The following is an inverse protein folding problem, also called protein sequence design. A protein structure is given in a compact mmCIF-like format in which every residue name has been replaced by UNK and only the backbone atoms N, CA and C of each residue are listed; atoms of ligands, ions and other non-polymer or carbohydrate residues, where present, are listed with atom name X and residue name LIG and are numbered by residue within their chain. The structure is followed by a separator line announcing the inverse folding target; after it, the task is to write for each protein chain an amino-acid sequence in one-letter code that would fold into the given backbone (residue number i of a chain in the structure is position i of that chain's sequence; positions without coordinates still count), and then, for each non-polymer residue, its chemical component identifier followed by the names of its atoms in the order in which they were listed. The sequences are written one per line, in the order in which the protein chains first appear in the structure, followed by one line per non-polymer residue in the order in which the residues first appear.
data_IF_716682788331
#
_entry.id   IF_716682788331
#
_cell.length_a   1.000
_cell.length_b   1.000
_cell.length_c   1.000
_cell.angle_alpha   90.00
_cell.angle_beta   90.00
_cell.angle_gamma   90.00
#
_symmetry.space_group_name_H-M   'P 1'
#
loop_
_entity.id
_entity.type
_entity.pdbx_description
1 polymer ?
#
# COMPACT_ATOMS: atom_id res chain seq x y z
N UNK A 1 10.23 -23.21 -10.68
CA UNK A 1 10.59 -24.10 -9.17
C UNK A 1 11.04 -22.75 -8.45
N UNK A 2 12.12 -21.93 -8.56
CA UNK A 2 12.10 -20.70 -7.55
C UNK A 2 11.61 -20.19 -7.26
N UNK A 3 10.61 -19.33 -7.98
CA UNK A 3 9.76 -18.59 -7.75
C UNK A 3 8.52 -18.83 -6.96
N UNK A 4 7.98 -20.13 -7.30
CA UNK A 4 6.98 -20.60 -6.89
C UNK A 4 7.66 -20.96 -5.30
N UNK A 5 8.75 -21.25 -5.03
CA UNK A 5 9.22 -21.40 -3.48
C UNK A 5 9.23 -20.18 -2.75
N UNK A 6 9.81 -18.86 -3.17
CA UNK A 6 9.89 -17.79 -2.72
C UNK A 6 8.70 -17.76 -2.62
N UNK A 7 7.50 -17.51 -3.46
CA UNK A 7 6.56 -16.58 -3.35
C UNK A 7 5.42 -18.11 -1.95
N UNK A 8 5.60 -19.44 -1.82
CA UNK A 8 5.51 -19.90 -0.86
C UNK A 8 6.32 -19.75 0.44
N UNK A 9 7.41 -19.06 0.77
CA UNK A 9 7.54 -18.67 1.56
C UNK A 9 7.12 -17.32 2.53
N UNK A 10 6.63 -16.09 1.20
CA UNK A 10 6.34 -15.00 1.61
C UNK A 10 4.64 -15.17 2.24
N UNK A 11 3.75 -16.38 1.19
CA UNK A 11 2.67 -16.80 1.70
C UNK A 11 2.75 -17.42 3.45
N UNK A 12 3.78 -18.12 3.50
CA UNK A 12 4.00 -18.60 4.80
C UNK A 12 4.49 -17.84 5.78
N UNK A 13 4.95 -16.34 5.60
CA UNK A 13 5.10 -15.92 6.71
C UNK A 13 4.21 -15.02 6.93
N UNK A 14 3.04 -14.52 5.87
CA UNK A 14 1.36 -13.76 5.91
C UNK A 14 0.88 -15.05 6.84
N UNK A 15 0.71 -16.29 6.64
CA UNK A 15 -0.26 -16.91 7.35
C UNK A 15 0.25 -17.29 8.87
N UNK A 16 1.72 -17.07 8.98
CA UNK A 16 2.15 -16.90 10.73
C UNK A 16 1.83 -15.83 11.20
N UNK A 17 2.08 -14.89 10.60
CA UNK A 17 0.93 -13.20 10.71
C UNK A 17 -0.54 -13.32 10.92
N UNK A 18 -1.39 -14.36 10.30
CA UNK A 18 -2.23 -14.17 10.50
C UNK A 18 -3.00 -15.02 11.84
N UNK A 19 -2.09 -16.19 11.67
CA UNK A 19 -1.93 -16.51 13.48
C UNK A 19 -1.94 -16.17 14.61
N UNK A 20 -0.80 -15.11 14.51
CA UNK A 20 -0.09 -14.78 15.38
C UNK A 20 0.11 -13.01 15.29
N UNK A 21 -1.26 -12.18 15.22
CA UNK A 21 -1.50 -11.03 14.38
C UNK A 21 -0.56 -9.92 15.16
N UNK A 22 -0.25 -9.98 16.57
CA UNK A 22 0.60 -8.88 17.30
C UNK A 22 2.24 -9.55 17.08
N UNK A 23 2.34 -10.68 16.54
CA UNK A 23 3.81 -11.32 16.59
C UNK A 23 4.32 -10.08 15.22
N UNK A 24 5.37 -9.53 15.47
CA UNK A 24 6.28 -8.95 14.18
C UNK A 24 7.60 -9.34 13.95
N UNK A 25 7.95 -10.47 14.22
CA UNK A 25 9.30 -10.98 13.94
C UNK A 25 9.36 -12.54 13.78
N UNK A 26 8.72 -13.09 12.89
CA UNK A 26 9.39 -14.90 12.73
C UNK A 26 10.71 -15.09 12.31
N UNK A 27 11.03 -16.38 13.06
CA UNK A 27 12.38 -16.78 12.23
C UNK A 27 12.08 -18.07 11.73
N UNK A 28 13.41 -17.91 10.40
CA UNK A 28 12.83 -18.69 9.40
C UNK A 28 13.13 -20.42 9.79
N UNK A 29 12.64 -20.96 10.96
CA UNK A 29 12.42 -21.98 11.13
C UNK A 29 11.16 -21.83 11.40
N UNK A 30 10.11 -20.65 11.94
CA UNK A 30 8.77 -20.70 11.59
C UNK A 30 8.66 -20.72 10.50
N UNK A 31 9.28 -20.10 9.65
CA UNK A 31 8.64 -19.71 8.76
C UNK A 31 8.89 -20.83 7.47
N UNK A 32 10.18 -22.00 7.38
CA UNK A 32 10.26 -22.93 7.23
C UNK A 32 9.27 -24.15 7.38
N UNK A 33 9.41 -24.37 8.56
CA UNK A 33 7.94 -25.40 8.88
C UNK A 33 6.76 -24.81 8.46
N UNK A 34 6.03 -23.56 8.64
CA UNK A 34 4.69 -23.27 7.74
C UNK A 34 4.80 -23.13 6.71
N UNK A 35 5.61 -23.17 5.50
CA UNK A 35 6.01 -23.31 4.36
C UNK A 35 5.95 -24.57 3.87
N UNK A 36 6.55 -25.85 4.80
CA UNK A 36 6.95 -27.60 4.82
C UNK A 36 7.80 -27.55 3.95
N UNK A 37 8.97 -26.94 4.13
CA UNK A 37 10.65 -26.44 3.55
C UNK A 37 11.41 -26.74 4.49
N UNK A 38 12.59 -27.44 3.82
CA UNK A 38 13.66 -27.10 4.59
C UNK A 38 14.40 -25.70 4.83
N UNK A 39 14.78 -25.79 6.30
CA UNK A 39 15.43 -24.11 6.39
C UNK A 39 16.25 -23.86 5.73
N UNK A 40 17.65 -24.37 5.70
CA UNK A 40 18.43 -24.05 4.48
C UNK A 40 17.87 -23.44 3.11
N UNK A 41 16.73 -24.50 2.42
CA UNK A 41 16.10 -23.49 1.61
C UNK A 41 16.20 -22.48 1.35
N UNK A 42 15.70 -21.63 2.41
CA UNK A 42 15.51 -20.14 2.63
C UNK A 42 16.41 -19.78 2.46
N UNK A 43 17.97 -20.44 3.34
CA UNK A 43 18.99 -19.54 3.28
C UNK A 43 19.66 -19.44 1.87
N UNK A 44 19.90 -20.62 1.35
CA UNK A 44 20.65 -20.76 0.30
C UNK A 44 19.89 -19.84 -1.10
N UNK A 45 19.21 -19.88 -1.03
CA UNK A 45 18.14 -19.81 -2.57
C UNK A 45 17.09 -18.29 -2.69
N UNK A 46 16.94 -17.91 -1.31
CA UNK A 46 16.09 -17.20 -1.44
C UNK A 46 15.95 -15.47 -0.34
N UNK A 47 16.48 -16.10 1.06
CA UNK A 47 16.43 -14.59 1.62
C UNK A 47 17.71 -14.85 3.01
N UNK A 48 18.33 -13.99 3.01
CA UNK A 48 19.78 -14.57 4.53
C UNK A 48 18.77 -13.91 5.79
N UNK A 49 18.07 -13.04 5.58
CA UNK A 49 17.18 -12.69 7.16
C UNK A 49 15.68 -12.08 6.50
N UNK A 50 15.09 -12.88 7.95
CA UNK A 50 13.62 -12.21 7.78
C UNK A 50 13.48 -10.72 7.51
N UNK A 51 14.08 -9.70 7.89
CA UNK A 51 13.99 -8.58 7.14
C UNK A 51 13.89 -8.21 5.53
N UNK A 52 14.80 -9.33 4.97
CA UNK A 52 14.80 -9.74 3.64
C UNK A 52 13.25 -9.48 2.51
N UNK A 53 12.64 -10.71 3.39
CA UNK A 53 11.44 -10.98 2.89
C UNK A 53 10.54 -9.53 3.12
N UNK A 54 10.50 -8.98 3.93
CA UNK A 54 9.98 -7.64 4.05
C UNK A 54 10.25 -6.58 2.94
N UNK A 55 11.65 -6.42 2.79
CA UNK A 55 12.12 -5.43 1.66
C UNK A 55 11.66 -6.10 0.22
N UNK A 56 11.33 -7.16 0.06
CA UNK A 56 11.17 -8.04 -1.18
C UNK A 56 9.74 -7.83 -1.25
N UNK A 57 8.75 -7.80 -0.15
CA UNK A 57 6.95 -7.65 0.06
C UNK A 57 6.66 -6.41 -0.73
N UNK A 58 7.66 -5.28 0.46
CA UNK A 58 7.72 -3.91 -0.10
C UNK A 58 7.97 -3.22 -1.70
N UNK A 59 9.25 -3.99 -2.00
CA UNK A 59 9.66 -3.78 -3.08
C UNK A 59 8.52 -4.52 -3.92
N UNK A 60 7.97 -6.09 -4.00
CA UNK A 60 7.19 -6.68 -5.13
C UNK A 60 5.74 -5.39 -5.17
N UNK A 61 5.37 -4.71 -4.24
CA UNK A 61 4.20 -4.03 -4.01
C UNK A 61 4.80 -2.91 -4.64
N UNK A 62 5.17 -1.80 -4.74
CA UNK A 62 5.64 -1.08 -4.56
C UNK A 62 6.74 -0.65 -5.65
N UNK A 63 7.07 -1.40 -6.37
CA UNK A 63 8.54 -0.85 -7.50
C UNK A 63 7.34 -0.70 -8.56
N UNK A 64 6.02 -1.18 -8.87
CA UNK A 64 5.17 -1.55 -10.04
C UNK A 64 3.98 -0.21 -9.96
N UNK A 65 4.08 0.18 -8.45
CA UNK A 65 3.22 1.61 -8.38
C UNK A 65 3.89 2.75 -8.43
N UNK A 66 5.07 2.94 -7.93
CA UNK A 66 6.36 4.24 -8.07
C UNK A 66 6.12 4.05 -9.39
N UNK A 67 6.33 2.84 -10.21
CA UNK A 67 7.18 3.21 -11.71
C UNK A 67 6.00 4.10 -12.09
N UNK A 68 4.60 3.29 -12.30
CA UNK A 68 3.15 4.53 -12.56
C UNK A 68 3.40 5.66 -12.64
N UNK A 69 3.85 5.55 -10.60
CA UNK A 69 3.05 7.23 -10.10
C UNK A 69 4.55 7.78 -11.03
N UNK A 70 5.04 7.56 -11.80
CA UNK A 70 6.40 8.08 -12.56
C UNK A 70 6.03 9.02 -13.96
N UNK A 71 4.78 7.76 -14.09
CA UNK A 71 4.35 8.14 -15.41
C UNK A 71 3.35 9.44 -15.74
N UNK A 72 3.19 9.88 -14.26
CA UNK A 72 2.25 10.91 -13.85
C UNK A 72 2.40 12.51 -14.85
N UNK A 73 1.46 13.05 -15.43
CA UNK A 73 2.46 14.08 -16.06
C UNK A 73 1.32 15.26 -15.80
N UNK A 74 1.57 15.86 -14.56
CA UNK A 74 1.04 17.06 -14.09
C UNK A 74 0.60 18.00 -15.18
N UNK A 75 -0.97 18.42 -15.20
CA UNK A 75 -1.03 19.44 -15.84
C UNK A 75 -0.42 21.13 -15.82
N UNK A 76 -0.72 22.09 -16.81
CA UNK A 76 0.01 23.28 -16.84
C UNK A 76 -0.71 23.86 -16.36
N UNK A 77 -1.71 24.08 -16.01
CA UNK A 77 -2.80 25.33 -15.28
C UNK A 77 -3.82 24.59 -14.08
N UNK A 78 -2.94 24.26 -13.15
CA UNK A 78 -3.82 23.75 -11.51
C UNK A 78 -4.93 22.94 -11.77
N UNK A 79 -5.26 22.12 -12.95
CA UNK A 79 -6.05 21.11 -13.01
C UNK A 79 -5.59 19.82 -12.38
N UNK A 80 -4.07 20.04 -12.13
CA UNK A 80 -3.30 19.30 -11.27
C UNK A 80 -4.04 17.94 -10.02
N UNK A 81 -4.96 18.57 -9.70
CA UNK A 81 -5.45 18.16 -8.64
C UNK A 81 -6.71 16.70 -8.98
N UNK A 82 -7.54 17.42 -9.88
CA UNK A 82 -8.66 16.24 -10.50
C UNK A 82 -7.73 15.68 -11.41
N UNK A 83 -6.85 15.68 -12.46
CA UNK A 83 -5.68 14.89 -12.80
C UNK A 83 -4.82 13.57 -12.18
N UNK A 84 -4.43 14.11 -11.09
CA UNK A 84 -4.08 13.16 -9.76
C UNK A 84 -5.32 12.52 -9.75
N UNK A 85 -6.25 12.53 -8.67
CA UNK A 85 -7.53 11.96 -8.27
C UNK A 85 -7.96 10.81 -10.06
N UNK A 86 -8.18 11.48 -10.90
CA UNK A 86 -8.12 10.26 -11.94
C UNK A 86 -7.52 9.22 -11.97
N UNK A 87 -6.27 9.82 -12.06
CA UNK A 87 -4.98 8.61 -12.39
C UNK A 87 -4.73 8.05 -11.53
N UNK A 88 -4.63 8.30 -10.37
CA UNK A 88 -5.01 7.23 -9.06
C UNK A 88 -5.99 6.34 -9.06
N UNK A 89 -7.12 6.93 -9.29
CA UNK A 89 -8.13 5.99 -9.27
C UNK A 89 -8.37 5.48 -10.64
N UNK A 90 -7.83 5.71 -11.80
CA UNK A 90 -7.75 4.54 -13.34
C UNK A 90 -6.38 3.64 -13.41
N UNK A 91 -5.35 3.98 -12.38
CA UNK A 91 -4.24 3.58 -13.17
C UNK A 91 -3.46 2.87 -11.56
N UNK A 92 -3.69 3.35 -10.43
CA UNK A 92 -3.13 2.90 -9.40
C UNK A 92 -4.18 2.21 -8.60
N UNK A 93 -5.22 2.45 -8.44
CA UNK A 93 -6.34 1.81 -7.69
C UNK A 93 -5.82 0.33 -8.22
N UNK A 94 -6.24 -0.23 -8.49
CA UNK A 94 -5.99 -1.75 -10.22
C UNK A 94 -4.44 -2.20 -9.41
N UNK A 95 -3.31 -1.88 -9.82
CA UNK A 95 -2.14 -2.08 -9.15
C UNK A 95 -2.19 -2.44 -7.67
N UNK A 96 -2.47 -1.47 -6.75
CA UNK A 96 -2.65 -1.67 -5.32
C UNK A 96 -4.03 -3.30 -5.23
N UNK A 97 -4.91 -3.55 -5.99
CA UNK A 97 -5.88 -4.56 -6.23
C UNK A 97 -5.36 -5.69 -6.18
N UNK A 98 -4.69 -5.88 -7.26
CA UNK A 98 -3.31 -7.01 -7.62
C UNK A 98 -3.14 -7.63 -5.93
N UNK A 99 -2.42 -6.63 -5.52
CA UNK A 99 -1.42 -6.71 -3.84
C UNK A 99 -2.39 -7.01 -2.94
N UNK A 100 -4.17 -6.94 -3.32
CA UNK A 100 -4.59 -7.03 -2.05
C UNK A 100 -4.34 -7.90 -0.86
N UNK A 101 -4.40 -9.12 -0.87
CA UNK A 101 -4.32 -10.50 0.00
C UNK A 101 -2.95 -9.70 1.04
N UNK A 102 -1.57 -9.46 0.42
CA UNK A 102 -0.45 -8.98 1.23
C UNK A 102 -0.97 -7.96 1.99
N UNK A 103 -1.36 -6.99 1.41
CA UNK A 103 -1.77 -5.49 2.19
C UNK A 103 -2.98 -5.96 3.02
N UNK A 104 -4.16 -6.97 2.84
CA UNK A 104 -4.90 -6.99 4.06
C UNK A 104 -4.00 -7.38 5.28
N UNK A 105 -2.51 -8.04 4.92
CA UNK A 105 -1.95 -8.64 6.29
C UNK A 105 -0.88 -7.87 6.61
N UNK A 106 -0.33 -7.07 5.60
CA UNK A 106 -0.14 -5.58 6.37
C UNK A 106 -0.38 -4.80 7.11
N UNK A 107 -1.49 -4.02 6.63
CA UNK A 107 -2.72 -3.23 7.55
C UNK A 107 -3.12 -4.10 8.83
N UNK A 108 -3.61 -4.91 8.98
CA UNK A 108 -3.91 -5.90 9.62
C UNK A 108 -3.16 -6.73 10.61
N UNK A 109 -1.84 -6.38 10.95
CA UNK A 109 -1.17 -7.67 11.58
C UNK A 109 0.19 -6.31 12.08
N UNK A 110 0.86 -7.09 12.68
CA UNK A 110 2.52 -6.15 12.75
C UNK A 110 3.05 -6.83 12.60
N UNK A 111 2.97 -7.47 11.64
CA UNK A 111 3.85 -8.59 10.04
C UNK A 111 5.04 -7.30 9.71
N UNK A 112 4.78 -6.05 9.20
CA UNK A 112 5.42 -4.76 9.47
C UNK A 112 5.11 -3.51 9.92
N UNK A 113 5.77 -3.72 11.53
CA UNK A 113 5.17 -2.55 11.75
C UNK A 113 5.64 -0.86 10.98
N UNK A 114 6.36 -0.99 10.34
CA UNK A 114 6.87 0.14 9.71
C UNK A 114 6.29 0.60 8.36
N UNK A 115 5.15 -0.25 7.80
CA UNK A 115 4.47 -0.51 6.56
C UNK A 115 3.92 0.92 6.41
N UNK A 116 3.22 1.41 6.86
CA UNK A 116 2.54 2.62 7.14
C UNK A 116 3.32 4.16 6.56
N UNK A 117 4.33 3.64 7.64
CA UNK A 117 5.72 5.36 7.65
C UNK A 117 6.32 5.00 6.30
N UNK A 118 6.78 3.77 5.96
CA UNK A 118 7.67 3.73 4.34
C UNK A 118 6.51 4.60 3.80
N UNK A 119 4.81 4.06 3.21
CA UNK A 119 4.24 4.54 2.73
C UNK A 119 4.37 6.06 2.67
N UNK A 120 3.89 6.54 3.62
CA UNK A 120 4.46 8.06 4.32
C UNK A 120 5.01 8.55 3.52
N UNK A 121 5.96 7.90 3.95
CA UNK A 121 7.62 8.60 3.75
C UNK A 121 7.89 8.81 2.49
N UNK A 122 7.56 7.64 1.60
CA UNK A 122 7.82 7.40 0.02
C UNK A 122 6.76 8.35 -1.17
N UNK A 123 5.52 8.41 -0.55
CA UNK A 123 4.58 9.23 -1.53
C UNK A 123 4.40 10.31 -0.89
N UNK A 124 4.67 11.17 0.03
CA UNK A 124 5.37 12.61 0.49
C UNK A 124 6.43 13.12 -0.02
N UNK A 125 7.53 11.93 -0.31
CA UNK A 125 8.38 12.92 -0.81
C UNK A 125 8.14 12.51 -2.16
N UNK A 126 7.31 11.76 -3.06
CA UNK A 126 7.33 12.24 -4.29
C UNK A 126 6.16 13.37 -4.69
N UNK A 127 5.09 13.33 -3.48
CA UNK A 127 4.35 14.64 -3.93
C UNK A 127 5.39 15.79 -3.81
N UNK A 128 6.00 15.50 -2.91
CA UNK A 128 6.87 17.37 -2.46
C UNK A 128 7.49 17.75 -3.98
N UNK A 129 8.49 16.20 -4.46
CA UNK A 129 9.08 16.96 -5.74
C UNK A 129 7.95 16.80 -7.03
N UNK A 130 6.78 16.39 -7.39
CA UNK A 130 5.82 16.33 -8.58
C UNK A 130 5.01 16.80 -8.87
N UNK A 131 4.40 17.47 -7.47
CA UNK A 131 3.18 18.35 -7.78
C UNK A 131 3.09 20.05 -7.10
N UNK A 132 2.84 20.82 -7.67
CA UNK A 132 2.55 21.89 -7.43
C UNK A 132 1.41 21.91 -6.39
N UNK A 133 1.09 21.99 -5.41
CA UNK A 133 0.12 22.54 -4.22
C UNK A 133 -0.20 23.71 -4.16
N UNK A 134 -1.43 23.78 -4.16
CA UNK A 134 -1.58 24.98 -3.53
C UNK A 134 -3.06 24.71 -2.93
N UNK A 135 -3.26 25.69 -1.27
CA UNK A 135 -4.09 25.31 -0.61
C UNK A 135 -5.33 26.21 -0.64
N UNK A 136 -6.61 26.26 -0.96
CA UNK A 136 -7.25 27.59 -1.08
C UNK A 136 -7.76 28.10 0.01
N UNK A 137 -7.47 27.64 1.32
CA UNK A 137 -7.66 28.28 2.51
C UNK A 137 -6.44 28.93 3.22
N UNK A 138 -5.35 28.73 2.75
CA UNK A 138 -4.07 29.61 2.78
C UNK A 138 -3.28 28.44 3.66
N UNK A 139 -3.79 27.31 3.79
CA UNK A 139 -2.36 26.05 4.01
C UNK A 139 -1.25 26.19 3.81
N UNK A 140 -0.16 25.97 4.60
CA UNK A 140 1.34 25.65 3.99
C UNK A 140 0.96 24.49 3.17
N UNK A 141 2.09 24.78 2.23
CA UNK A 141 2.75 23.24 1.19
C UNK A 141 2.82 22.09 2.37
N UNK A 142 3.85 22.19 2.75
CA UNK A 142 4.05 21.23 3.60
C UNK A 142 2.65 20.32 4.51
N UNK A 143 1.78 21.03 5.48
CA UNK A 143 0.80 20.52 5.65
C UNK A 143 -0.42 19.96 4.92
N UNK A 144 -0.16 20.61 3.43
CA UNK A 144 -1.46 20.24 2.48
C UNK A 144 -0.98 19.21 1.74
N UNK A 145 0.52 18.80 1.61
CA UNK A 145 1.32 17.63 1.35
C UNK A 145 0.72 16.42 2.17
N UNK A 146 1.29 16.67 3.60
CA UNK A 146 0.84 15.88 4.46
C UNK A 146 -0.51 15.06 4.48
N UNK A 147 -1.41 16.24 4.59
CA UNK A 147 -3.49 15.81 4.43
C UNK A 147 -3.27 14.95 3.52
N UNK A 148 -2.63 15.28 2.21
CA UNK A 148 -3.30 14.42 0.70
C UNK A 148 -2.95 13.04 1.21
N UNK A 149 -1.53 13.15 1.46
CA UNK A 149 -1.07 11.81 1.55
C UNK A 149 -1.33 11.01 2.77
N UNK A 150 -1.75 11.60 3.82
CA UNK A 150 -2.16 10.84 4.69
C UNK A 150 -3.99 10.73 4.86
N UNK A 151 -4.75 11.18 3.90
CA UNK A 151 -6.21 11.00 3.68
C UNK A 151 -6.40 10.07 2.29
N UNK A 152 -5.59 10.33 1.55
CA UNK A 152 -5.51 9.34 0.29
C UNK A 152 -5.12 7.30 0.57
N UNK A 153 -3.86 7.35 2.02
CA UNK A 153 -3.56 6.38 2.30
C UNK A 153 -4.90 5.77 3.50
N UNK A 154 -5.11 6.61 4.00
CA UNK A 154 -6.43 6.16 4.95
C UNK A 154 -7.64 5.67 4.25
N UNK A 155 -8.33 5.96 3.07
CA UNK A 155 -9.16 5.83 2.09
C UNK A 155 -8.60 4.78 1.48
N UNK A 156 -7.74 3.90 0.84
CA UNK A 156 -7.12 2.95 0.70
C UNK A 156 -6.81 1.91 1.77
N UNK A 157 -6.43 1.90 2.94
CA UNK A 157 -6.34 1.45 4.12
C UNK A 157 -7.83 0.81 4.51
N UNK A 158 -8.63 1.47 4.71
CA UNK A 158 -10.26 1.19 4.57
C UNK A 158 -10.95 0.67 3.68
N UNK A 159 -10.52 0.59 2.61
CA UNK A 159 -10.96 -0.51 1.50
C UNK A 159 -10.10 -1.50 1.24
N UNK A 160 -9.20 -1.83 1.11
CA UNK A 160 -8.11 -3.23 1.10
C UNK A 160 -8.19 -3.85 1.80
N UNK A 161 -8.56 -3.43 3.17
CA UNK A 161 -8.77 -4.47 4.64
C UNK A 161 -10.29 -5.44 5.14
N UNK A 162 -11.11 -4.64 4.01
CA UNK A 162 -12.64 -5.10 3.97
C UNK A 162 -12.49 -6.62 3.81
N UNK A 163 -13.18 -7.50 4.46
CA UNK A 163 -13.49 -8.48 4.49
C UNK A 163 -13.32 -9.56 2.54
N UNK A 164 -13.97 -8.69 1.77
CA UNK A 164 -14.26 -8.85 0.69
C UNK A 164 -14.33 -7.21 -0.29
N UNK A 165 -12.88 -7.03 -0.43
CA UNK A 165 -12.65 -4.99 -0.78
C UNK A 165 -13.66 -5.12 -2.31
N UNK A 166 -14.22 -4.21 -2.58
CA UNK A 166 -15.02 -3.75 -3.99
C UNK A 166 -14.12 -4.20 -5.23
N UNK A 167 -14.54 -4.15 -5.94
CA UNK A 167 -14.13 -4.77 -7.26
C UNK A 167 -13.17 -3.00 -7.33
N UNK A 168 -11.55 -2.88 -8.26
CA UNK A 168 -11.76 -1.66 -8.96
C UNK A 168 -12.32 -0.66 -9.78
N UNK A 169 -13.06 -1.22 -10.55
CA UNK A 169 -14.01 -0.44 -11.55
C UNK A 169 -14.92 0.21 -10.48
N UNK A 170 -15.11 -0.94 -9.20
CA UNK A 170 -16.42 -0.20 -8.67
C UNK A 170 -15.90 0.91 -7.64
N UNK A 171 -14.59 1.01 -7.17
CA UNK A 171 -14.03 1.59 -5.80
C UNK A 171 -13.47 2.88 -6.41
N UNK A 172 -12.88 2.66 -7.60
CA UNK A 172 -12.64 4.16 -8.24
C UNK A 172 -13.76 4.82 -8.46
N UNK A 173 -14.83 4.29 -8.62
CA UNK A 173 -15.64 5.79 -8.64
C UNK A 173 -16.24 6.32 -7.46
N UNK A 174 -16.23 5.26 -6.99
CA UNK A 174 -16.29 5.77 -4.85
C UNK A 174 -14.63 6.88 -4.47
N UNK A 175 -13.48 6.17 -4.47
CA UNK A 175 -12.50 6.56 -4.75
C UNK A 175 -12.23 8.51 -5.21
N UNK A 176 -13.31 8.56 -6.04
CA UNK A 176 -13.53 10.05 -6.81
C UNK A 176 -14.06 10.79 -6.55
N UNK A 177 -15.31 10.10 -5.59
CA UNK A 177 -16.75 10.86 -4.87
C UNK A 177 -16.14 11.13 -3.64
N UNK A 178 -15.40 10.55 -2.73
CA UNK A 178 -15.24 10.76 -1.66
C UNK A 178 -14.07 11.94 -1.61
N UNK A 179 -13.13 12.08 -2.28
CA UNK A 179 -12.22 13.22 -2.60
C UNK A 179 -12.72 14.22 -3.27
N UNK A 180 -14.11 14.01 -3.45
CA UNK A 180 -14.55 15.64 -3.86
C UNK A 180 -16.02 16.04 -2.56
N UNK A 181 -15.59 15.42 -1.69
CA UNK A 181 -17.25 15.05 -0.60
C UNK A 181 -16.44 15.50 1.08
N UNK A 182 -17.35 16.53 1.95
CA UNK A 182 -16.37 17.00 2.65
C UNK A 182 -16.75 15.60 4.00
N UNK A 183 -16.18 15.41 5.24
CA UNK A 183 -16.34 14.59 5.66
C UNK A 183 -17.96 14.58 6.49
N UNK A 184 -18.54 15.84 6.55
CA UNK A 184 -19.69 15.84 6.67
C UNK A 184 -20.62 15.44 5.57
N UNK A 185 -20.48 15.22 4.15
CA UNK A 185 -21.53 14.89 2.93
C UNK A 185 -21.22 13.38 3.22
N UNK A 186 -20.19 12.76 3.99
CA UNK A 186 -20.14 11.61 3.89
C UNK A 186 -21.04 10.46 4.99
N UNK A 187 -21.05 11.61 6.10
CA UNK A 187 -21.82 11.27 6.98
C UNK A 187 -23.42 11.45 7.16
N UNK A 188 -24.26 10.61 7.14
CA UNK A 188 -25.76 10.85 7.10
C UNK A 188 -26.47 10.29 8.72
N UNK A 189 -27.08 10.95 8.86
CA UNK A 189 -27.29 10.96 10.56
C UNK A 189 -28.39 9.73 10.09
N UNK A 190 -28.40 8.62 10.54
CA UNK A 190 -29.19 7.65 10.75
C UNK A 190 -30.48 7.72 11.46
#
# INVERSE_FOLDING_TARGET
MTKDTRENIITAFFRLSEKYPDKSNFSFSEIAEEAGIARQTIYKNHFNSPNEIIEAIHHDIDERIMSKMLDFVPGSNGSDNALLIDFLASEIIPLIYENRIWLKYLYSTAADPNWELFLKNQYKTWISQNIQLSSKMGLSREFTEELLVNYTLSIIKSWITQAIPESPDVFSKKFKLLCKLSIQDIMQNA
#
